data_IF_211045539727
#
_entry.id   IF_211045539727
#
_cell.length_a   1.000
_cell.length_b   1.000
_cell.length_c   1.000
_cell.angle_alpha   90.00
_cell.angle_beta   90.00
_cell.angle_gamma   90.00
#
_symmetry.space_group_name_H-M   'P 1'
#
loop_
_entity.id
_entity.type
_entity.pdbx_description
1 polymer ?
#
# COMPACT_ATOMS: atom_id res chain seq x y z
N UNK A 1 59.08 8.44 -29.97
CA UNK A 1 58.68 7.57 -29.24
C UNK A 1 57.29 8.31 -28.85
N UNK A 2 56.12 7.86 -29.28
CA UNK A 2 54.77 8.36 -29.41
C UNK A 2 53.97 7.41 -28.02
N UNK A 3 53.55 7.90 -27.96
CA UNK A 3 51.81 7.34 -27.03
C UNK A 3 51.49 6.76 -26.12
N UNK A 4 52.04 6.60 -24.63
CA UNK A 4 51.12 5.38 -24.04
C UNK A 4 50.21 6.27 -22.56
N UNK A 5 49.86 7.47 -22.65
CA UNK A 5 49.81 7.71 -21.54
C UNK A 5 48.21 8.78 -21.52
N UNK A 6 47.74 8.44 -23.06
CA UNK A 6 45.77 8.60 -23.12
C UNK A 6 45.28 7.68 -22.76
N UNK A 7 45.50 6.27 -22.92
CA UNK A 7 44.36 5.58 -22.37
C UNK A 7 43.54 5.21 -21.22
N UNK A 8 44.63 5.60 -20.26
CA UNK A 8 43.78 5.62 -18.84
C UNK A 8 42.83 6.29 -17.70
N UNK A 9 42.85 7.67 -18.64
CA UNK A 9 42.28 8.04 -18.14
C UNK A 9 40.67 8.41 -18.84
N UNK A 10 40.94 7.51 -19.69
CA UNK A 10 38.93 7.01 -20.40
C UNK A 10 38.56 5.80 -19.66
N UNK A 11 39.49 4.66 -19.43
CA UNK A 11 38.70 3.75 -18.78
C UNK A 11 38.20 4.01 -17.43
N UNK A 12 38.47 5.57 -16.86
CA UNK A 12 38.02 6.01 -15.64
C UNK A 12 36.69 6.71 -15.48
N UNK A 13 36.63 7.27 -17.17
CA UNK A 13 35.20 8.03 -17.07
C UNK A 13 34.48 7.27 -17.52
N UNK A 14 34.63 6.06 -18.10
CA UNK A 14 33.28 5.32 -18.46
C UNK A 14 32.84 4.25 -17.05
N UNK A 15 33.77 4.36 -15.87
CA UNK A 15 33.36 3.76 -15.12
C UNK A 15 32.54 4.75 -14.20
N UNK A 16 32.76 5.76 -14.08
CA UNK A 16 32.26 6.82 -13.59
C UNK A 16 30.73 6.96 -14.47
N UNK A 17 30.69 7.09 -15.60
CA UNK A 17 29.25 7.17 -16.58
C UNK A 17 28.30 5.61 -16.42
N UNK A 18 28.74 4.45 -15.43
CA UNK A 18 27.78 3.84 -15.39
C UNK A 18 27.83 3.95 -14.09
N UNK A 19 27.97 4.47 -12.92
CA UNK A 19 27.46 5.04 -11.85
C UNK A 19 26.65 5.51 -11.62
N UNK A 20 25.97 6.51 -12.88
CA UNK A 20 24.72 7.40 -13.30
C UNK A 20 23.86 6.96 -14.23
N UNK A 21 23.65 5.74 -14.83
CA UNK A 21 22.75 4.85 -15.47
C UNK A 21 21.51 4.82 -14.71
N UNK A 22 20.37 4.86 -14.47
CA UNK A 22 19.48 5.05 -13.79
C UNK A 22 19.01 3.29 -13.82
N UNK A 23 19.00 2.70 -12.71
CA UNK A 23 18.58 0.99 -12.50
C UNK A 23 17.91 1.09 -13.61
N UNK A 24 18.42 -0.23 -14.49
CA UNK A 24 16.95 -0.80 -15.17
C UNK A 24 16.24 -1.39 -14.11
N UNK A 25 14.71 -1.09 -14.87
CA UNK A 25 13.88 -1.78 -14.20
C UNK A 25 13.42 -3.41 -14.43
N UNK A 26 13.29 -3.84 -13.64
CA UNK A 26 12.96 -5.48 -13.48
C UNK A 26 11.22 -5.77 -13.43
N UNK A 27 10.82 -7.38 -14.16
CA UNK A 27 9.54 -7.56 -14.25
C UNK A 27 9.17 -8.33 -12.49
N UNK A 28 7.94 -7.86 -12.20
CA UNK A 28 7.88 -7.78 -10.53
C UNK A 28 6.50 -8.27 -10.74
N UNK A 29 5.80 -9.88 -9.63
CA UNK A 29 4.67 -10.08 -9.56
C UNK A 29 4.72 -9.59 -7.96
N UNK A 30 3.63 -8.94 -7.38
CA UNK A 30 3.08 -8.33 -6.33
C UNK A 30 1.86 -9.13 -5.70
N UNK A 31 1.49 -10.17 -4.76
CA UNK A 31 0.58 -10.34 -4.33
C UNK A 31 -0.12 -9.51 -3.20
N UNK A 32 -1.39 -8.50 -2.63
CA UNK A 32 -1.99 -7.20 -2.43
C UNK A 32 -3.09 -8.02 -1.62
N UNK A 33 -2.74 -7.85 -0.37
CA UNK A 33 -3.99 -8.10 0.31
C UNK A 33 -4.77 -6.73 0.97
N UNK A 34 -6.01 -6.38 0.99
CA UNK A 34 -6.64 -5.31 1.86
C UNK A 34 -7.63 -5.71 2.23
N UNK A 35 -7.54 -5.45 4.05
CA UNK A 35 -9.00 -5.66 4.41
C UNK A 35 -9.34 -4.43 5.60
N UNK A 36 -10.62 -4.40 4.80
CA UNK A 36 -11.45 -3.27 4.59
C UNK A 36 -12.33 -3.22 6.01
N UNK A 37 -12.76 -4.52 6.61
CA UNK A 37 -13.46 -4.59 7.81
C UNK A 37 -12.82 -6.18 8.17
N UNK A 38 -12.55 -5.49 10.02
CA UNK A 38 -12.52 -6.85 10.80
C UNK A 38 -13.78 -7.49 10.91
N UNK A 39 -13.74 -9.11 11.17
CA UNK A 39 -15.04 -9.67 11.49
C UNK A 39 -15.79 -9.53 12.97
N UNK A 40 -17.12 -9.79 12.87
CA UNK A 40 -17.71 -9.45 13.69
C UNK A 40 -17.51 -10.35 14.87
N UNK A 41 -17.30 -11.41 14.46
CA UNK A 41 -17.08 -12.52 15.82
C UNK A 41 -15.56 -12.30 16.49
N UNK A 42 -14.85 -11.55 16.39
CA UNK A 42 -13.98 -10.54 16.67
C UNK A 42 -14.15 -9.69 17.77
N UNK A 43 -15.61 -9.18 17.88
CA UNK A 43 -15.70 -8.26 18.81
C UNK A 43 -16.04 -9.17 20.57
N UNK A 44 -15.92 -8.25 21.43
CA UNK A 44 -16.19 -8.53 22.84
C UNK A 44 -17.33 -7.58 23.79
N UNK A 45 -17.81 -7.95 24.66
CA UNK A 45 -18.50 -7.16 25.34
C UNK A 45 -17.47 -6.99 27.05
N UNK A 46 -16.48 -6.40 26.66
CA UNK A 46 -15.81 -6.48 27.74
C UNK A 46 -16.13 -6.25 29.32
N UNK A 47 -17.74 -5.89 29.23
CA UNK A 47 -17.82 -4.83 30.76
C UNK A 47 -19.52 -5.34 30.82
N UNK A 48 -19.93 -6.23 30.44
CA UNK A 48 -21.58 -6.25 30.53
C UNK A 48 -21.96 -4.69 29.59
N UNK A 49 -21.44 -4.05 28.97
CA UNK A 49 -21.81 -2.68 28.91
C UNK A 49 -22.44 -2.77 27.18
N UNK A 50 -22.95 -1.51 26.68
CA UNK A 50 -23.80 -1.97 25.18
C UNK A 50 -22.74 -1.47 24.30
N UNK A 51 -21.25 -1.17 24.72
CA UNK A 51 -20.54 -1.20 23.70
C UNK A 51 -19.75 -2.09 23.34
N UNK A 52 -19.69 -2.96 22.65
CA UNK A 52 -18.69 -4.14 21.70
C UNK A 52 -17.34 -3.62 21.25
N UNK A 53 -16.17 -3.84 21.57
CA UNK A 53 -15.10 -3.50 21.20
C UNK A 53 -14.28 -4.90 20.59
N UNK A 54 -13.14 -4.85 19.62
CA UNK A 54 -12.30 -5.68 19.24
C UNK A 54 -11.67 -6.34 20.41
N UNK A 55 -11.76 -7.80 20.44
CA UNK A 55 -10.91 -8.48 21.64
C UNK A 55 -9.02 -8.64 21.25
N UNK A 56 -8.19 -7.47 21.74
CA UNK A 56 -6.96 -7.43 20.92
C UNK A 56 -5.94 -8.72 20.62
N UNK A 57 -6.18 -9.74 21.78
CA UNK A 57 -5.26 -11.05 21.29
C UNK A 57 -6.26 -11.73 20.00
N UNK A 58 -7.43 -12.10 20.14
CA UNK A 58 -7.87 -12.28 19.06
C UNK A 58 -7.53 -12.13 18.02
N UNK A 59 -7.97 -10.15 17.77
CA UNK A 59 -7.67 -9.71 16.72
C UNK A 59 -6.17 -10.03 15.89
N UNK A 60 -5.15 -9.71 16.82
CA UNK A 60 -4.01 -9.86 16.46
C UNK A 60 -3.73 -11.26 15.77
N UNK A 61 -4.34 -12.55 16.82
CA UNK A 61 -4.20 -13.83 16.06
C UNK A 61 -4.95 -14.29 14.69
N UNK A 62 -5.55 -13.55 14.33
CA UNK A 62 -6.60 -13.40 13.35
C UNK A 62 -5.78 -12.67 12.30
N UNK A 63 -5.51 -11.94 12.73
CA UNK A 63 -4.57 -11.20 11.16
C UNK A 63 -3.00 -11.60 11.34
N UNK A 64 -2.48 -12.39 12.17
CA UNK A 64 -1.21 -12.99 12.15
C UNK A 64 -1.53 -14.46 11.20
N UNK A 65 -2.66 -15.14 11.60
CA UNK A 65 -3.19 -15.92 10.97
C UNK A 65 -2.99 -16.08 9.24
N UNK A 66 -4.20 -15.28 9.09
CA UNK A 66 -4.32 -14.66 7.50
C UNK A 66 -3.26 -14.00 6.99
N UNK A 67 -2.42 -13.16 7.22
CA UNK A 67 -0.60 -12.66 7.04
C UNK A 67 -0.10 -13.91 6.30
N UNK A 68 -0.01 -15.08 7.28
CA UNK A 68 0.93 -16.57 7.34
C UNK A 68 0.00 -17.14 6.07
N UNK A 69 -1.18 -17.44 6.04
CA UNK A 69 -1.76 -17.97 4.85
C UNK A 69 -1.39 -17.60 3.39
N UNK A 70 -1.83 -16.10 3.23
CA UNK A 70 -1.84 -15.25 2.34
C UNK A 70 -0.05 -15.47 1.48
N UNK A 71 0.57 -15.11 2.57
CA UNK A 71 2.52 -14.70 2.49
C UNK A 71 2.80 -16.05 1.93
N UNK A 72 1.86 -17.19 2.09
CA UNK A 72 2.57 -18.80 1.42
C UNK A 72 1.94 -19.10 1.00
N UNK A 73 1.04 -18.43 0.30
CA UNK A 73 0.44 -18.84 -1.16
C UNK A 73 1.04 -17.75 -2.32
N UNK A 74 1.49 -16.44 -1.99
CA UNK A 74 2.29 -16.07 -2.41
C UNK A 74 3.66 -16.23 -3.18
N UNK A 75 4.47 -16.41 -1.88
CA UNK A 75 5.22 -17.77 -2.09
C UNK A 75 5.33 -18.70 -3.19
N UNK A 76 4.06 -19.74 -3.16
CA UNK A 76 3.75 -20.67 -4.23
C UNK A 76 3.50 -20.23 -5.64
N UNK A 77 3.58 -18.49 -5.65
CA UNK A 77 3.09 -18.31 -6.85
C UNK A 77 4.64 -17.36 -7.30
N UNK A 78 5.86 -16.86 -6.59
CA UNK A 78 6.87 -16.53 -6.48
C UNK A 78 6.30 -14.92 -6.82
N UNK A 79 5.89 -14.68 -5.81
CA UNK A 79 5.20 -13.30 -6.03
C UNK A 79 5.93 -12.73 -4.69
N UNK A 80 6.22 -11.35 -4.59
CA UNK A 80 6.15 -10.70 -3.27
C UNK A 80 5.14 -10.76 -2.60
N UNK A 81 5.23 -10.39 -1.31
CA UNK A 81 3.52 -10.26 -0.44
C UNK A 81 3.98 -9.32 0.29
N UNK A 82 2.38 -8.10 0.57
CA UNK A 82 2.47 -7.34 1.46
C UNK A 82 0.35 -7.68 1.64
N UNK A 83 0.52 -7.11 2.89
CA UNK A 83 -1.01 -6.89 3.57
C UNK A 83 -1.13 -5.45 4.13
N UNK A 84 -2.62 -4.92 3.44
CA UNK A 84 -2.50 -3.87 4.33
C UNK A 84 -4.08 -4.07 4.65
N UNK A 85 -4.64 -3.21 6.03
CA UNK A 85 -5.90 -3.13 6.70
C UNK A 85 -5.99 -1.92 6.77
N UNK A 86 -7.77 -1.78 6.70
CA UNK A 86 -8.17 -0.38 7.54
C UNK A 86 -9.42 -0.78 7.89
N UNK A 87 -9.88 -0.40 8.92
CA UNK A 87 -11.22 -0.45 9.57
C UNK A 87 -12.28 0.80 9.46
N UNK A 88 -13.00 0.63 8.11
CA UNK A 88 -13.93 1.43 7.70
C UNK A 88 -15.13 1.91 8.28
N UNK A 89 -15.43 1.19 8.86
CA UNK A 89 -17.14 1.10 9.71
C UNK A 89 -17.38 2.11 10.89
N UNK A 90 -18.03 3.25 10.54
CA UNK A 90 -17.92 4.19 11.57
C UNK A 90 -18.97 3.80 13.00
N UNK A 91 -19.59 2.62 12.42
CA UNK A 91 -20.69 1.99 13.86
C UNK A 91 -19.79 1.37 14.44
N UNK A 92 -18.87 0.84 14.00
CA UNK A 92 -18.23 -0.21 15.02
C UNK A 92 -16.91 0.44 15.28
N UNK A 93 -16.79 0.18 17.00
CA UNK A 93 -15.55 0.63 17.76
C UNK A 93 -14.39 0.28 16.74
N UNK A 94 -13.09 1.37 16.44
CA UNK A 94 -12.16 1.47 16.19
C UNK A 94 -11.43 0.55 17.11
N UNK A 95 -10.30 -0.57 16.52
CA UNK A 95 -9.74 -1.37 16.95
C UNK A 95 -8.14 -0.62 17.81
N UNK A 96 -7.93 0.61 16.98
CA UNK A 96 -7.47 1.35 17.92
C UNK A 96 -6.90 2.79 16.75
N UNK A 97 -6.41 3.62 16.86
CA UNK A 97 -6.82 5.18 16.29
C UNK A 97 -5.55 4.20 14.97
N UNK A 98 -5.03 3.79 14.65
CA UNK A 98 -3.99 3.41 13.45
C UNK A 98 -4.96 2.50 12.62
N UNK A 99 -6.39 1.56 13.24
CA UNK A 99 -6.92 1.25 12.37
C UNK A 99 -8.05 2.03 11.50
N UNK A 100 -8.31 3.09 11.95
CA UNK A 100 -9.12 4.53 11.17
C UNK A 100 -8.22 4.99 9.56
N UNK A 101 -7.29 4.14 9.68
CA UNK A 101 -5.84 4.76 8.40
C UNK A 101 -5.96 3.74 8.02
N UNK A 102 -5.31 3.34 6.38
CA UNK A 102 -4.73 2.27 6.15
C UNK A 102 -3.08 1.92 6.84
N UNK A 103 -3.01 0.95 7.74
CA UNK A 103 -1.54 0.25 7.73
C UNK A 103 -1.67 -0.99 7.30
N UNK A 104 0.24 -0.88 6.68
CA UNK A 104 1.01 -2.16 6.27
C UNK A 104 1.17 -2.76 7.38
N UNK A 105 1.25 -3.94 6.99
CA UNK A 105 1.75 -5.50 7.89
C UNK A 105 2.64 -5.53 7.68
N UNK A 106 4.02 -5.12 7.76
CA UNK A 106 5.25 -5.79 7.77
C UNK A 106 5.60 -6.78 8.71
N UNK A 107 6.23 -8.09 7.90
CA UNK A 107 6.91 -8.95 8.37
C UNK A 107 8.40 -8.61 8.99
N UNK A 108 8.37 -8.70 9.93
CA UNK A 108 9.91 -8.47 10.72
C UNK A 108 10.62 -9.61 9.86
N UNK A 109 11.20 -9.86 9.29
CA UNK A 109 12.12 -11.08 9.08
C UNK A 109 13.65 -11.56 9.81
N UNK A 110 13.59 -10.50 11.09
CA UNK A 110 14.72 -10.41 12.19
C UNK A 110 14.57 -12.11 12.62
N UNK A 111 15.00 -12.97 12.97
CA UNK A 111 15.65 -14.10 13.19
C UNK A 111 14.71 -13.74 15.33
N UNK A 112 13.82 -14.37 14.82
CA UNK A 112 13.26 -14.83 16.84
C UNK A 112 12.30 -16.19 16.69
N UNK A 113 13.06 -17.19 17.38
CA UNK A 113 12.46 -18.56 17.49
C UNK A 113 11.24 -18.96 18.01
N UNK A 114 10.22 -17.99 18.33
CA UNK A 114 9.23 -18.26 18.73
C UNK A 114 7.93 -18.22 17.48
N UNK A 115 7.81 -18.86 16.99
CA UNK A 115 6.32 -18.66 15.83
C UNK A 115 4.80 -18.33 16.65
N UNK A 116 4.46 -18.35 17.84
CA UNK A 116 3.11 -18.24 18.60
C UNK A 116 3.25 -16.89 18.49
N UNK A 117 3.78 -16.24 18.60
CA UNK A 117 3.18 -14.34 19.30
C UNK A 117 4.48 -13.41 18.68
N UNK A 118 3.92 -12.93 17.88
CA UNK A 118 4.85 -11.56 16.85
C UNK A 118 3.96 -11.27 15.27
N UNK A 119 2.70 -11.11 15.34
CA UNK A 119 3.19 -9.61 14.66
C UNK A 119 2.95 -8.51 15.23
N UNK A 120 4.08 -8.44 15.97
CA UNK A 120 4.91 -6.76 16.62
C UNK A 120 5.27 -6.22 15.20
N UNK A 121 5.04 -6.54 14.27
CA UNK A 121 5.79 -6.09 12.92
C UNK A 121 5.61 -4.60 13.06
N UNK A 122 6.96 -3.96 12.50
CA UNK A 122 6.69 -2.58 12.02
C UNK A 122 5.06 -1.97 11.47
N UNK A 123 4.81 -1.43 12.33
CA UNK A 123 3.54 -1.17 11.29
C UNK A 123 3.67 0.41 10.88
N UNK A 124 3.30 0.42 9.01
CA UNK A 124 3.41 1.42 8.57
C UNK A 124 2.09 2.39 8.31
N UNK A 125 1.71 3.69 8.59
CA UNK A 125 0.57 3.54 8.84
C UNK A 125 0.08 4.92 7.53
N UNK A 126 0.11 4.35 6.61
CA UNK A 126 -0.53 5.23 4.94
C UNK A 126 -1.36 6.62 5.53
N UNK A 127 -1.46 7.53 5.02
CA UNK A 127 -2.38 8.34 4.95
C UNK A 127 -2.13 9.58 4.44
N UNK A 128 -1.87 9.36 3.10
CA UNK A 128 -1.25 10.34 2.19
C UNK A 128 -2.17 11.52 1.67
N UNK A 129 -3.66 11.82 1.93
CA UNK A 129 -4.46 13.05 2.36
C UNK A 129 -4.71 13.67 3.25
N UNK A 130 -3.99 13.24 4.43
CA UNK A 130 -4.07 13.57 6.22
C UNK A 130 -2.60 14.12 6.02
N UNK A 131 -3.07 15.72 6.42
CA UNK A 131 -2.32 16.66 7.69
C UNK A 131 -2.26 16.59 9.00
N UNK A 132 -1.49 15.63 9.80
CA UNK A 132 -1.18 15.42 10.73
C UNK A 132 -0.82 16.94 11.70
N UNK A 133 -0.37 17.98 10.80
CA UNK A 133 0.32 19.28 11.49
C UNK A 133 1.77 19.08 12.06
N UNK A 134 1.73 19.55 12.82
CA UNK A 134 3.44 19.58 13.54
C UNK A 134 3.24 18.04 14.88
N UNK A 135 2.27 17.54 14.74
CA UNK A 135 2.22 16.10 15.22
C UNK A 135 2.74 14.65 14.89
N UNK A 136 3.03 15.06 14.03
CA UNK A 136 3.87 13.58 13.08
C UNK A 136 4.91 12.93 14.00
N UNK A 137 4.10 12.03 14.60
CA UNK A 137 4.96 11.55 16.01
C UNK A 137 5.14 10.21 15.31
N UNK A 138 6.26 9.71 14.95
CA UNK A 138 6.99 7.96 14.60
C UNK A 138 7.73 8.52 13.08
N UNK A 139 8.31 7.13 12.84
CA UNK A 139 9.12 6.86 11.74
C UNK A 139 8.38 6.11 10.87
N UNK A 140 6.90 5.58 10.96
CA UNK A 140 6.47 5.06 10.52
C UNK A 140 4.84 5.52 9.79
N UNK A 141 4.93 6.33 9.67
CA UNK A 141 3.71 7.52 9.71
C UNK A 141 4.03 8.39 8.24
N UNK A 142 3.24 7.66 6.78
CA UNK A 142 3.49 8.20 6.06
C UNK A 142 2.27 9.32 5.18
N UNK A 143 2.41 10.30 5.94
CA UNK A 143 1.16 11.46 5.13
C UNK A 143 1.71 12.14 4.53
N UNK A 144 0.53 13.46 4.42
CA UNK A 144 0.64 14.76 3.27
C UNK A 144 1.82 15.54 4.78
N UNK A 145 2.45 16.46 3.77
CA UNK A 145 3.33 16.86 4.62
C UNK A 145 2.85 18.56 3.79
N UNK A 146 2.41 19.53 4.72
CA UNK A 146 2.25 20.74 3.94
C UNK A 146 3.34 21.68 2.76
N UNK A 147 4.61 21.56 4.08
CA UNK A 147 5.56 21.87 3.49
C UNK A 147 6.41 21.75 2.52
N UNK A 148 6.40 20.18 2.33
CA UNK A 148 6.52 19.48 1.08
C UNK A 148 5.72 19.80 -0.28
N UNK A 149 4.52 19.70 0.06
CA UNK A 149 3.28 19.41 -0.96
C UNK A 149 3.17 18.69 -1.36
N UNK A 150 3.37 17.81 -0.44
CA UNK A 150 3.24 15.98 -1.11
C UNK A 150 3.28 15.04 0.20
N UNK A 151 2.84 13.93 -0.04
CA UNK A 151 2.74 12.79 0.81
C UNK A 151 4.16 12.11 0.75
N UNK A 152 4.79 11.94 2.20
CA UNK A 152 5.30 11.02 2.61
C UNK A 152 5.15 9.27 1.79
N UNK A 153 5.91 9.00 1.03
CA UNK A 153 5.34 7.87 0.15
C UNK A 153 5.82 6.36 1.47
N UNK A 154 4.98 5.10 1.45
CA UNK A 154 5.35 4.39 1.71
C UNK A 154 6.06 3.09 0.38
N UNK A 155 7.31 2.78 0.45
CA UNK A 155 8.10 2.35 -0.71
C UNK A 155 8.25 1.11 -0.04
N UNK A 156 7.52 -0.63 -0.59
CA UNK A 156 8.26 -1.68 -0.40
C UNK A 156 9.14 -2.29 -1.43
N UNK A 157 10.45 -2.35 -0.90
CA UNK A 157 11.60 -2.84 -1.88
C UNK A 157 11.21 -4.52 -1.89
N UNK A 158 11.39 -4.99 -3.45
CA UNK A 158 11.18 -6.13 -3.84
C UNK A 158 12.32 -6.32 -4.62
N UNK A 159 13.42 -7.25 -3.87
CA UNK A 159 14.47 -7.24 -4.89
C UNK A 159 15.39 -6.16 -5.21
N UNK A 160 15.07 -5.81 -6.64
CA UNK A 160 15.63 -4.78 -7.28
C UNK A 160 14.62 -3.52 -7.74
N UNK A 161 13.44 -3.99 -7.51
CA UNK A 161 12.55 -3.51 -7.65
C UNK A 161 11.82 -2.61 -6.71
N UNK A 162 10.83 -1.11 -6.57
CA UNK A 162 9.95 -0.87 -5.47
C UNK A 162 9.05 -0.68 -5.99
N UNK A 163 8.01 -0.72 -4.93
CA UNK A 163 6.00 -0.38 -5.09
C UNK A 163 5.79 0.62 -4.30
N UNK A 164 5.50 1.63 -4.93
CA UNK A 164 4.89 3.18 -4.19
C UNK A 164 3.36 2.68 -3.62
N UNK A 165 3.49 3.03 -2.19
CA UNK A 165 2.16 2.87 -1.73
C UNK A 165 1.54 4.35 -1.06
N UNK A 166 0.12 4.90 -1.54
CA UNK A 166 -0.26 5.72 -1.22
C UNK A 166 -1.46 5.20 -1.01
N UNK A 167 -2.14 6.33 0.14
CA UNK A 167 -3.85 5.80 0.77
C UNK A 167 -4.90 7.19 0.70
N UNK A 168 -6.01 6.83 0.01
CA UNK A 168 -7.37 8.00 0.09
C UNK A 168 -8.12 7.78 1.44
N UNK A 169 -7.79 8.44 2.69
CA UNK A 169 -8.61 8.18 4.09
C UNK A 169 -10.04 9.15 3.32
N UNK A 170 -11.03 8.12 3.76
CA UNK A 170 -12.32 9.09 3.68
C UNK A 170 -12.11 9.64 4.99
N UNK A 171 -12.47 11.14 5.18
CA UNK A 171 -12.77 11.90 5.99
C UNK A 171 -14.41 12.56 6.20
N UNK A 172 -15.19 11.85 5.08
CA UNK A 172 -15.95 12.47 5.54
C UNK A 172 -17.17 11.17 6.45
N UNK A 173 -18.15 11.29 6.95
CA UNK A 173 -19.18 10.73 7.76
C UNK A 173 -20.29 9.73 6.75
N UNK A 174 -20.29 10.41 5.76
CA UNK A 174 -21.32 9.59 4.75
C UNK A 174 -20.97 8.77 3.75
N UNK A 175 -21.48 7.29 3.62
CA UNK A 175 -20.93 6.55 2.87
C UNK A 175 -21.44 6.53 1.56
N UNK A 176 -22.40 7.87 1.15
CA UNK A 176 -22.38 8.45 -0.33
C UNK A 176 -21.30 9.80 -0.86
N UNK A 177 -20.22 10.22 0.05
CA UNK A 177 -19.49 11.09 -0.12
C UNK A 177 -18.59 10.68 -1.14
N UNK A 178 -18.11 11.95 -2.06
CA UNK A 178 -16.88 11.48 -2.93
C UNK A 178 -16.28 11.74 -2.75
N UNK A 179 -14.95 11.48 -2.82
CA UNK A 179 -14.04 12.52 -2.40
C UNK A 179 -13.58 13.45 -2.66
N UNK A 180 -12.84 14.30 -1.74
CA UNK A 180 -12.93 15.54 -1.66
C UNK A 180 -11.74 16.51 -3.13
N UNK A 181 -12.07 17.10 -3.57
CA UNK A 181 -11.38 17.42 -4.68
C UNK A 181 -10.23 18.24 -4.87
N UNK A 182 -10.00 18.68 -3.56
CA UNK A 182 -8.79 18.91 -2.38
C UNK A 182 -7.46 17.78 -2.10
N UNK A 183 -8.45 16.30 -1.72
CA UNK A 183 -7.74 15.38 -1.50
C UNK A 183 -6.97 14.62 -2.73
N UNK A 184 -7.29 14.56 -3.81
CA UNK A 184 -7.61 14.23 -5.28
C UNK A 184 -6.29 14.95 -5.36
N UNK A 185 -6.26 15.91 -5.65
CA UNK A 185 -5.48 16.98 -5.88
C UNK A 185 -4.22 16.95 -5.11
N UNK A 186 -3.85 17.00 -4.36
CA UNK A 186 -2.70 16.61 -3.47
C UNK A 186 -2.01 15.32 -3.70
N UNK A 187 -3.17 14.22 -3.65
CA UNK A 187 -2.69 12.68 -4.10
C UNK A 187 -1.95 12.89 -5.88
N UNK A 188 -2.76 13.54 -6.50
CA UNK A 188 -2.25 13.45 -7.65
C UNK A 188 -0.73 14.66 -7.76
N UNK A 189 -0.37 15.01 -7.47
CA UNK A 189 0.94 16.26 -6.89
C UNK A 189 2.14 15.02 -6.48
N UNK A 190 1.50 14.14 -5.70
CA UNK A 190 2.47 13.41 -5.04
C UNK A 190 3.14 12.19 -5.97
N UNK A 191 1.93 11.96 -6.68
CA UNK A 191 1.75 10.47 -7.88
C UNK A 191 2.68 11.44 -9.50
N UNK A 192 2.51 12.67 -9.75
CA UNK A 192 3.30 13.02 -10.49
C UNK A 192 4.73 13.57 -10.24
N UNK A 193 4.83 13.82 -8.95
CA UNK A 193 6.11 14.09 -8.44
C UNK A 193 7.44 12.16 -8.21
N UNK A 194 6.15 11.16 -7.79
CA UNK A 194 6.55 9.83 -7.50
C UNK A 194 7.18 9.36 -9.40
N UNK A 195 6.66 9.89 -10.30
CA UNK A 195 6.53 10.15 -11.72
C UNK A 195 8.05 10.05 -11.99
N UNK A 196 8.03 11.48 -11.74
CA UNK A 196 9.10 12.36 -12.16
C UNK A 196 10.69 11.68 -10.90
N UNK A 197 10.84 11.06 -10.11
CA UNK A 197 11.57 10.16 -9.46
C UNK A 197 11.40 8.93 -10.21
N UNK A 198 11.13 8.57 -11.03
CA UNK A 198 11.59 7.27 -11.79
C UNK A 198 10.53 5.99 -11.16
N UNK A 199 9.78 6.42 -10.34
CA UNK A 199 8.76 5.42 -9.33
C UNK A 199 7.73 5.13 -10.82
N UNK A 200 7.29 3.42 -11.19
CA UNK A 200 6.60 3.37 -12.19
C UNK A 200 5.56 2.38 -11.79
N UNK A 201 5.66 2.06 -10.57
CA UNK A 201 4.77 1.14 -9.71
C UNK A 201 3.87 1.62 -8.58
N UNK A 202 3.17 2.26 -8.76
CA UNK A 202 2.18 3.28 -7.89
C UNK A 202 1.12 2.85 -7.20
N UNK A 203 0.63 2.25 -6.38
CA UNK A 203 -0.39 1.53 -5.79
C UNK A 203 -1.09 2.69 -4.61
N UNK A 204 -2.46 2.80 -5.23
CA UNK A 204 -3.70 3.65 -4.18
C UNK A 204 -4.54 2.48 -3.65
N UNK A 205 -4.48 2.79 -2.06
CA UNK A 205 -5.44 2.21 -1.46
C UNK A 205 -6.38 3.00 -0.72
N UNK A 206 -7.65 2.84 -1.13
CA UNK A 206 -8.61 3.72 -1.05
C UNK A 206 -9.66 3.23 -0.02
N UNK A 207 -10.16 4.15 0.49
CA UNK A 207 -11.10 4.01 1.47
C UNK A 207 -12.57 4.47 1.13
N UNK A 208 -12.45 5.13 -0.35
CA UNK A 208 -13.53 5.07 -1.05
C UNK A 208 -14.36 3.65 -1.21
N UNK A 209 -15.67 3.63 -1.98
CA UNK A 209 -16.08 2.77 -3.00
C UNK A 209 -15.75 2.49 -4.20
N UNK A 210 -15.62 1.56 -4.15
CA UNK A 210 -15.33 1.08 -6.17
C UNK A 210 -16.03 2.13 -6.99
N UNK A 211 -17.35 2.76 -6.93
CA UNK A 211 -18.02 3.65 -7.63
C UNK A 211 -17.48 4.65 -8.21
N UNK A 212 -16.19 5.17 -7.08
CA UNK A 212 -15.68 6.67 -7.15
C UNK A 212 -14.07 6.25 -7.94
N UNK A 213 -13.73 4.96 -8.39
CA UNK A 213 -12.33 4.83 -9.13
C UNK A 213 -12.64 5.29 -9.93
N UNK A 214 -13.68 5.81 -11.15
CA UNK A 214 -13.63 6.34 -12.11
C UNK A 214 -13.71 8.13 -12.13
N UNK A 215 -14.20 8.34 -10.98
CA UNK A 215 -13.64 9.95 -10.31
C UNK A 215 -12.51 9.64 -10.13
N UNK A 216 -11.83 9.35 -9.15
CA UNK A 216 -10.34 8.83 -8.84
C UNK A 216 -9.65 9.41 -9.89
N UNK A 217 -9.47 8.41 -11.28
CA UNK A 217 -8.51 7.85 -12.02
C UNK A 217 -8.51 9.06 -13.39
N UNK A 218 -10.26 9.75 -13.20
CA UNK A 218 -9.93 11.08 -13.46
C UNK A 218 -9.38 12.04 -13.74
N UNK A 219 -9.22 11.99 -12.20
CA UNK A 219 -8.45 13.04 -11.61
C UNK A 219 -6.40 12.95 -11.22
N UNK A 220 -6.45 11.79 -10.88
CA UNK A 220 -5.14 11.17 -10.82
C UNK A 220 -4.64 10.56 -11.74
N UNK A 221 -3.60 11.02 -12.36
CA UNK A 221 -3.14 10.44 -13.46
C UNK A 221 -1.84 9.05 -12.73
N UNK A 222 -1.14 8.63 -13.97
CA UNK A 222 0.17 7.69 -13.34
C UNK A 222 -0.11 6.49 -12.05
N UNK A 223 -1.39 6.38 -11.82
CA UNK A 223 -2.04 5.51 -10.97
C UNK A 223 -1.97 3.52 -11.64
N UNK A 224 -0.93 3.05 -11.49
CA UNK A 224 -1.39 1.48 -12.25
C UNK A 224 -2.45 0.74 -11.45
N UNK A 225 -2.53 0.92 -10.04
CA UNK A 225 -3.37 0.23 -9.50
C UNK A 225 -4.41 1.01 -8.66
N UNK A 226 -5.46 0.99 -7.99
CA UNK A 226 -6.80 1.43 -7.57
C UNK A 226 -7.30 0.17 -6.73
N UNK A 227 -6.93 0.45 -5.35
CA UNK A 227 -7.83 -0.82 -4.71
C UNK A 227 -8.92 0.07 -3.70
N UNK A 228 -10.02 -0.12 -3.91
CA UNK A 228 -11.39 -0.09 -2.79
C UNK A 228 -11.90 -1.13 -2.44
N UNK A 229 -12.69 -0.80 -1.40
CA UNK A 229 -13.84 -1.46 -1.01
C UNK A 229 -15.04 -1.90 -1.67
N UNK A 230 -15.80 -2.83 -1.55
CA UNK A 230 -17.10 -3.41 -1.94
C UNK A 230 -17.88 -3.99 -1.74
N UNK A 231 -19.13 -4.70 -2.54
CA UNK A 231 -19.56 -5.74 -1.62
C UNK A 231 -19.08 -7.27 -2.45
N UNK A 232 -18.27 -7.14 -3.45
CA UNK A 232 -18.29 -8.31 -4.43
C UNK A 232 -16.66 -7.97 -4.64
N UNK A 233 -15.68 -8.97 -4.73
CA UNK A 233 -14.30 -8.68 -5.27
C UNK A 233 -14.05 -9.01 -6.33
N UNK A 234 -13.77 -7.98 -6.98
CA UNK A 234 -13.95 -7.83 -8.84
C UNK A 234 -12.18 -7.16 -9.24
N UNK A 235 -11.87 -7.50 -10.40
CA UNK A 235 -11.04 -6.92 -11.01
C UNK A 235 -11.58 -5.91 -12.51
N UNK A 236 -11.37 -4.50 -12.68
CA UNK A 236 -11.69 -4.27 -14.03
C UNK A 236 -10.38 -3.53 -14.48
N UNK A 237 -9.62 -3.28 -15.56
CA UNK A 237 -8.64 -2.92 -16.47
C UNK A 237 -9.27 -1.38 -17.02
N UNK A 238 -8.76 -0.04 -16.47
CA UNK A 238 -9.51 1.53 -16.95
C UNK A 238 -7.91 1.63 -17.61
N UNK A 239 -8.01 2.21 -18.47
CA UNK A 239 -6.81 3.17 -19.11
C UNK A 239 -5.58 2.59 -18.69
N UNK A 240 -5.29 1.46 -19.02
CA UNK A 240 -4.16 0.36 -18.29
C UNK A 240 -4.31 0.60 -16.52
N UNK A 241 -4.67 1.43 -15.92
CA UNK A 241 -4.88 1.06 -14.82
C UNK A 241 -5.67 0.25 -13.97
N UNK A 242 -5.72 -0.94 -12.95
CA UNK A 242 -6.03 -1.92 -12.17
C UNK A 242 -6.87 -1.26 -11.32
N UNK A 243 -8.11 -1.73 -11.47
CA UNK A 243 -9.42 -1.18 -11.02
C UNK A 243 -9.97 -2.42 -9.78
N UNK A 244 -9.23 -2.84 -8.49
CA UNK A 244 -9.30 -3.67 -7.63
C UNK A 244 -10.86 -3.43 -6.97
N UNK A 245 -11.43 -4.26 -6.87
CA UNK A 245 -12.32 -3.94 -5.73
C UNK A 245 -12.19 -5.74 -4.62
N UNK A 246 -11.72 -4.93 -3.19
CA UNK A 246 -11.73 -6.29 -1.89
C UNK A 246 -13.32 -6.34 -1.66
N UNK A 247 -13.80 -7.27 -1.12
CA UNK A 247 -15.47 -7.70 -0.52
C UNK A 247 -14.70 -7.27 0.76
N UNK A 248 -15.40 -6.29 1.31
CA UNK A 248 -16.05 -5.49 3.03
C UNK A 248 -15.95 -7.05 3.80
N UNK A 249 -16.89 -7.97 3.73
CA UNK A 249 -17.32 -8.52 4.86
C UNK A 249 -16.54 -10.15 4.71
N UNK A 250 -15.74 -10.55 3.89
CA UNK A 250 -14.53 -11.69 3.05
C UNK A 250 -14.16 -12.37 4.99
N UNK A 251 -14.52 -12.92 5.23
CA UNK A 251 -14.15 -14.26 6.43
C UNK A 251 -12.72 -14.60 6.48
N UNK A 252 -11.99 -14.98 5.24
CA UNK A 252 -10.76 -14.95 4.36
C UNK A 252 -10.26 -13.44 3.87
N UNK A 253 -8.59 -13.45 4.06
CA UNK A 253 -8.16 -12.32 2.92
C UNK A 253 -7.84 -12.90 1.49
N UNK A 254 -8.79 -12.16 0.78
CA UNK A 254 -8.21 -12.54 -0.82
C UNK A 254 -6.84 -11.78 -0.83
N UNK A 255 -6.44 -11.72 -2.46
CA UNK A 255 -5.04 -11.94 -2.44
C UNK A 255 -4.86 -11.10 -4.02
N UNK A 256 -5.42 -9.86 -4.02
CA UNK A 256 -5.02 -9.49 -5.64
C UNK A 256 -2.91 -9.95 -6.20
N UNK A 257 -3.02 -10.40 -6.97
CA UNK A 257 -2.19 -10.74 -7.60
C UNK A 257 -1.64 -9.48 -9.09
N UNK A 258 -0.55 -8.53 -8.78
CA UNK A 258 -0.15 -7.83 -9.89
C UNK A 258 0.70 -8.29 -10.28
N UNK A 259 1.30 -8.48 -11.95
CA UNK A 259 2.58 -8.71 -12.30
C UNK A 259 2.50 -7.40 -13.28
N UNK A 260 3.80 -6.63 -13.62
CA UNK A 260 4.41 -5.80 -13.57
C UNK A 260 5.39 -6.07 -14.77
N UNK A 261 5.58 -5.54 -16.11
CA UNK A 261 6.87 -5.37 -16.90
C UNK A 261 7.66 -4.45 -16.33
N UNK A 262 8.89 -4.49 -17.24
CA UNK A 262 10.37 -3.44 -16.84
C UNK A 262 10.08 -2.17 -16.99
N UNK A 263 8.68 -1.71 -17.97
CA UNK A 263 8.18 -0.77 -18.20
C UNK A 263 7.37 0.00 -17.06
N UNK A 264 6.99 -0.87 -16.11
CA UNK A 264 6.02 -0.55 -14.97
C UNK A 264 4.29 -0.72 -15.20
N UNK A 265 4.98 -1.30 -16.75
CA UNK A 265 3.21 -1.56 -17.73
C UNK A 265 2.36 -2.91 -16.34
N UNK A 266 1.07 -3.18 -16.49
CA UNK A 266 0.20 -4.57 -16.21
C UNK A 266 0.16 -5.41 -16.96
N UNK A 267 0.56 -6.62 -16.94
CA UNK A 267 0.90 -7.44 -18.03
C UNK A 267 -0.30 -8.11 -16.83
N UNK A 268 -0.46 -8.12 -15.69
CA UNK A 268 -2.24 -9.03 -15.24
C UNK A 268 -2.35 -8.12 -14.03
N UNK A 269 -3.42 -8.55 -13.36
CA UNK A 269 -4.16 -8.03 -12.41
C UNK A 269 -5.09 -8.76 -12.25
N UNK A 270 -5.30 -9.87 -11.20
CA UNK A 270 -6.41 -10.80 -10.59
C UNK A 270 -6.08 -11.51 -9.81
N UNK A 271 -7.66 -12.15 -8.82
CA UNK A 271 -6.92 -12.40 -7.80
C UNK A 271 -7.07 -13.79 -7.87
#
# INVERSE_FOLDING_TARGET
MTTLFRVGSIAIAAILLTACSPKEHQPITTGISFVTQAPDYLLQNPSGTQSLKYAPKKTANWLNHQYRVASRKAADKNAAYIAFYSDQQHDKPILSPAFSYVTAIISDHSRNTNPEVRVQGEQAILASNIDFGITQSGNDVFAYNPNKARADVFEQQEDSESIAYLSLIKQTHSEDDAPLAHDLAVLAHSVDRLATQGRNKIVLLSQYDAQYSSHITGQIKGLDVIISAGKVSNVDIQHSTCLATFEHTGVSWQTLYVSFDSDGNILRCRF
#
